data_IF_471124804538
#
_entry.id   IF_471124804538
#
_cell.length_a   1.000
_cell.length_b   1.000
_cell.length_c   1.000
_cell.angle_alpha   90.00
_cell.angle_beta   90.00
_cell.angle_gamma   90.00
#
_symmetry.space_group_name_H-M   'P 1'
#
loop_
_entity.id
_entity.type
_entity.pdbx_description
1 polymer ?
#
# COMPACT_ATOMS: atom_id res chain seq x y z
N UNK A 1 -9.07 29.58 -24.80
CA UNK A 1 -8.90 29.77 -23.38
C UNK A 1 -9.31 28.81 -22.62
N UNK A 2 -10.58 28.89 -22.38
CA UNK A 2 -11.64 27.96 -21.29
C UNK A 2 -11.57 26.51 -21.77
N UNK A 3 -11.56 26.07 -23.24
CA UNK A 3 -11.00 24.55 -23.79
C UNK A 3 -9.70 24.08 -22.85
N UNK A 4 -8.67 25.02 -23.19
CA UNK A 4 -7.39 24.65 -22.91
C UNK A 4 -6.71 24.70 -21.42
N UNK A 5 -7.85 25.26 -20.45
CA UNK A 5 -7.99 25.32 -19.11
C UNK A 5 -8.66 23.91 -18.67
N UNK A 6 -9.51 23.48 -19.16
CA UNK A 6 -10.30 22.49 -18.89
C UNK A 6 -9.48 20.99 -19.53
N UNK A 7 -8.50 21.26 -20.73
CA UNK A 7 -7.60 20.35 -21.19
C UNK A 7 -6.60 19.91 -20.08
N UNK A 8 -6.33 20.84 -19.70
CA UNK A 8 -5.02 20.85 -18.58
C UNK A 8 -5.67 19.80 -16.80
N UNK A 9 -6.70 20.62 -16.69
CA UNK A 9 -7.29 20.03 -15.66
C UNK A 9 -7.71 18.39 -15.63
N UNK A 10 -8.39 18.27 -17.04
CA UNK A 10 -8.54 16.43 -17.36
C UNK A 10 -7.31 15.91 -17.37
N UNK A 11 -6.38 16.28 -17.72
CA UNK A 11 -4.98 15.37 -17.80
C UNK A 11 -4.39 15.02 -16.42
N UNK A 12 -4.68 16.76 -15.48
CA UNK A 12 -4.44 16.31 -14.07
C UNK A 12 -4.98 15.35 -13.56
N UNK A 13 -6.73 15.42 -13.65
CA UNK A 13 -7.36 14.88 -12.86
C UNK A 13 -7.00 13.25 -13.31
N UNK A 14 -6.74 12.96 -14.43
CA UNK A 14 -6.54 11.55 -15.27
C UNK A 14 -5.39 11.12 -14.55
N UNK A 15 -3.99 12.12 -14.06
CA UNK A 15 -2.80 11.50 -13.30
C UNK A 15 -3.17 11.01 -12.33
N UNK A 16 -3.66 12.25 -11.14
CA UNK A 16 -4.62 11.65 -10.00
C UNK A 16 -5.14 10.45 -10.01
N UNK A 17 -5.91 10.42 -10.83
CA UNK A 17 -6.85 9.27 -10.65
C UNK A 17 -6.39 7.58 -10.93
N UNK A 18 -5.27 7.75 -11.82
CA UNK A 18 -4.50 7.09 -12.08
C UNK A 18 -3.28 6.41 -11.07
N UNK A 19 -3.01 7.46 -10.74
CA UNK A 19 -2.07 7.48 -8.93
C UNK A 19 -2.60 6.95 -8.17
N UNK A 20 -3.81 7.29 -7.34
CA UNK A 20 -4.54 6.98 -6.80
C UNK A 20 -4.81 5.30 -6.93
N UNK A 21 -5.19 5.12 -7.82
CA UNK A 21 -5.92 3.80 -8.49
C UNK A 21 -4.95 2.50 -8.18
N UNK A 22 -3.28 3.16 -8.80
CA UNK A 22 -2.51 2.21 -8.81
C UNK A 22 -2.06 2.27 -7.40
N UNK A 23 -2.09 2.90 -6.42
CA UNK A 23 -1.44 2.73 -4.61
C UNK A 23 -2.58 2.11 -4.37
N UNK A 24 -3.67 2.69 -4.56
CA UNK A 24 -5.03 1.34 -3.92
C UNK A 24 -5.12 -0.17 -4.12
N UNK A 25 -4.60 0.08 -5.42
CA UNK A 25 -4.22 -1.61 -6.17
C UNK A 25 -3.31 -2.35 -5.27
N UNK A 26 -1.79 -1.99 -4.90
CA UNK A 26 -1.07 -2.41 -4.34
C UNK A 26 -1.40 -2.51 -3.11
N UNK A 27 -1.96 -1.15 -2.28
CA UNK A 27 -2.32 -1.44 -0.95
C UNK A 27 -3.78 -3.28 -1.28
N UNK A 28 -4.33 -3.01 -1.60
CA UNK A 28 -5.64 -3.81 -1.47
C UNK A 28 -4.68 -5.73 -1.81
N UNK A 29 -3.87 -5.59 -3.26
CA UNK A 29 -3.12 -6.91 -3.23
C UNK A 29 -1.94 -7.41 -1.64
N UNK A 30 -1.75 -6.13 -1.43
CA UNK A 30 -0.67 -6.63 -0.41
C UNK A 30 -1.88 -6.95 0.80
N UNK A 31 -2.74 -6.36 1.23
CA UNK A 31 -3.77 -6.97 2.46
C UNK A 31 -4.14 -8.23 1.93
N UNK A 32 -4.29 -8.69 0.66
CA UNK A 32 -4.88 -10.09 0.28
C UNK A 32 -4.07 -11.10 0.60
N UNK A 33 -2.35 -10.70 0.44
CA UNK A 33 -1.68 -11.42 0.73
C UNK A 33 -1.22 -12.07 2.14
N UNK A 34 -1.84 -11.45 3.07
CA UNK A 34 -1.74 -11.88 4.49
C UNK A 34 -2.12 -12.91 4.74
N UNK A 35 -3.21 -14.01 4.09
CA UNK A 35 -3.29 -14.88 4.69
C UNK A 35 -2.12 -16.00 4.57
N UNK A 36 -1.66 -16.18 3.21
CA UNK A 36 -0.12 -16.36 2.25
C UNK A 36 0.67 -16.49 2.90
N UNK A 37 1.22 -15.21 3.72
CA UNK A 37 2.38 -15.11 4.95
C UNK A 37 2.48 -15.56 6.07
N UNK A 38 1.06 -15.67 6.56
CA UNK A 38 0.68 -16.31 7.87
C UNK A 38 1.24 -17.74 8.15
N UNK A 39 0.19 -18.36 6.61
CA UNK A 39 0.18 -19.95 6.39
C UNK A 39 1.92 -19.89 6.15
N UNK A 40 2.91 -19.44 5.30
CA UNK A 40 4.03 -19.61 5.29
C UNK A 40 5.50 -19.52 6.58
N UNK A 41 4.68 -18.76 7.58
CA UNK A 41 5.64 -18.62 7.98
C UNK A 41 5.16 -20.00 9.37
N UNK A 42 4.01 -20.30 9.21
CA UNK A 42 3.90 -21.51 9.97
C UNK A 42 4.54 -22.69 9.63
N UNK A 43 4.38 -22.59 8.24
CA UNK A 43 5.03 -23.67 8.07
C UNK A 43 6.21 -23.81 8.79
N UNK A 44 7.10 -22.70 8.21
CA UNK A 44 8.54 -22.68 8.59
C UNK A 44 9.28 -22.87 9.93
N UNK A 45 7.40 -22.15 10.80
CA UNK A 45 8.03 -22.66 12.43
C UNK A 45 7.77 -23.81 12.30
N UNK A 46 6.99 -24.90 11.72
CA UNK A 46 7.06 -26.33 12.22
C UNK A 46 8.15 -27.06 11.03
N UNK A 47 8.86 -26.61 10.60
CA UNK A 47 10.17 -27.62 10.11
C UNK A 47 11.24 -27.88 10.76
N UNK A 48 10.93 -29.31 10.85
CA UNK A 48 11.79 -30.45 11.89
C UNK A 48 13.36 -30.00 11.41
N UNK A 49 14.64 -29.69 12.39
CA UNK A 49 15.57 -29.93 12.00
C UNK A 49 16.23 -31.39 11.45
N UNK A 50 16.81 -31.37 9.92
CA UNK A 50 16.85 -31.96 9.47
C UNK A 50 18.45 -33.14 9.97
N UNK A 51 18.62 -34.49 10.55
CA UNK A 51 19.31 -35.24 10.97
C UNK A 51 20.85 -35.01 10.51
N UNK A 52 20.97 -34.63 8.85
CA UNK A 52 21.91 -34.24 8.39
C UNK A 52 22.51 -33.04 9.12
N UNK A 53 22.05 -32.15 9.54
CA UNK A 53 22.48 -30.92 10.27
C UNK A 53 23.44 -30.92 11.51
N UNK A 54 22.64 -31.74 12.43
CA UNK A 54 24.00 -32.44 13.43
C UNK A 54 24.87 -33.18 13.30
N UNK A 55 25.30 -33.34 12.05
CA UNK A 55 26.58 -34.32 11.56
C UNK A 55 27.66 -32.56 11.50
N UNK A 56 26.93 -31.83 10.36
CA UNK A 56 27.74 -30.43 10.32
C UNK A 56 27.77 -29.12 10.91
N UNK A 57 26.70 -29.19 11.67
CA UNK A 57 26.31 -27.71 12.82
C UNK A 57 26.58 -28.70 14.33
N UNK A 58 27.43 -27.53 15.02
CA UNK A 58 27.38 -27.93 16.60
C UNK A 58 25.93 -27.40 17.00
N UNK A 59 25.41 -27.94 17.97
CA UNK A 59 24.15 -28.07 18.66
C UNK A 59 23.84 -26.43 18.98
N UNK A 60 25.14 -26.07 19.64
CA UNK A 60 24.68 -24.87 20.15
C UNK A 60 24.79 -23.54 18.75
N UNK A 61 24.96 -23.84 17.76
CA UNK A 61 24.64 -22.98 16.53
C UNK A 61 22.99 -22.87 16.03
N UNK A 62 22.96 -24.32 16.09
CA UNK A 62 21.56 -24.55 15.76
C UNK A 62 20.60 -24.27 16.82
N UNK A 63 20.59 -24.13 18.10
CA UNK A 63 19.89 -23.79 19.13
C UNK A 63 19.93 -22.05 18.64
N UNK A 64 20.79 -21.54 18.51
CA UNK A 64 20.77 -20.36 17.92
C UNK A 64 20.50 -19.68 17.14
N UNK A 65 20.29 -20.44 16.08
CA UNK A 65 19.47 -19.87 14.82
C UNK A 65 18.37 -20.38 14.94
N UNK A 66 17.43 -21.18 15.44
CA UNK A 66 16.11 -21.35 16.12
C UNK A 66 15.52 -20.61 16.78
N UNK A 67 16.59 -20.11 18.07
CA UNK A 67 16.06 -19.02 18.76
C UNK A 67 15.60 -17.69 18.04
N UNK A 68 16.52 -17.42 17.18
CA UNK A 68 16.48 -16.23 15.97
C UNK A 68 15.17 -16.50 15.48
N UNK A 69 15.33 -17.67 14.48
CA UNK A 69 14.23 -17.57 13.76
C UNK A 69 12.72 -17.74 14.81
N UNK A 70 12.68 -18.74 15.61
CA UNK A 70 11.27 -18.18 16.63
C UNK A 70 11.03 -16.63 16.90
N UNK A 71 12.04 -16.11 17.55
CA UNK A 71 11.86 -14.67 17.86
C UNK A 71 11.17 -13.89 16.32
N UNK A 72 11.68 -14.22 15.27
CA UNK A 72 11.28 -13.63 14.34
C UNK A 72 10.16 -14.14 13.48
N UNK A 73 9.64 -14.86 14.09
CA UNK A 73 8.54 -15.86 13.51
C UNK A 73 6.99 -14.95 13.97
N UNK A 74 7.59 -15.23 15.47
CA UNK A 74 6.49 -14.49 16.49
C UNK A 74 6.62 -13.04 16.37
N UNK A 75 7.26 -12.81 15.97
CA UNK A 75 7.30 -10.52 15.98
C UNK A 75 6.17 -10.81 14.41
N UNK A 76 6.15 -12.04 13.52
CA UNK A 76 5.70 -11.56 12.36
C UNK A 76 3.90 -12.35 12.51
N UNK A 77 3.69 -13.61 13.30
CA UNK A 77 2.64 -13.55 13.88
C UNK A 77 2.44 -12.50 14.57
N UNK A 78 2.90 -11.85 15.86
CA UNK A 78 2.00 -10.79 16.74
C UNK A 78 1.87 -9.60 15.47
N UNK A 79 2.75 -9.21 14.67
CA UNK A 79 2.22 -7.79 14.29
C UNK A 79 1.78 -7.89 12.86
N UNK A 80 1.64 -9.36 12.41
CA UNK A 80 1.23 -9.42 10.97
C UNK A 80 -0.46 -8.58 11.01
N UNK A 81 -1.29 -9.02 12.19
CA UNK A 81 -2.81 -9.08 11.74
C UNK A 81 -2.52 -7.43 12.43
N UNK A 82 -2.26 -6.79 12.27
CA UNK A 82 -2.59 -5.60 12.40
C UNK A 82 -1.68 -4.48 11.47
N UNK A 83 -0.14 -4.88 10.95
CA UNK A 83 0.07 -4.57 9.53
C UNK A 83 -1.33 -5.08 7.91
N UNK A 84 -1.80 -6.38 8.15
CA UNK A 84 -2.53 -6.47 7.59
C UNK A 84 -4.15 -5.96 7.08
N UNK A 85 -4.24 -5.70 8.91
CA UNK A 85 -5.77 -4.79 8.99
C UNK A 85 -5.33 -3.30 8.38
N UNK A 86 -4.47 -2.65 9.08
CA UNK A 86 -4.26 -1.22 8.34
C UNK A 86 -3.95 -0.97 6.80
N UNK A 87 -3.53 -2.35 6.51
CA UNK A 87 -3.27 -1.89 4.85
C UNK A 87 -4.85 -2.32 4.48
N UNK A 88 -5.70 -3.03 4.55
CA UNK A 88 -7.09 -2.77 4.84
C UNK A 88 -7.97 -1.55 4.12
N UNK A 89 -7.16 -0.36 5.56
CA UNK A 89 -7.68 0.46 5.28
C UNK A 89 -6.84 1.73 4.51
N UNK A 90 -5.88 1.44 3.70
CA UNK A 90 -4.65 2.41 2.65
C UNK A 90 -5.85 2.67 1.86
N UNK A 91 -6.41 1.61 1.22
CA UNK A 91 -7.34 1.36 0.14
C UNK A 91 -8.64 2.77 0.39
N UNK A 92 -9.42 2.14 1.33
CA UNK A 92 -10.72 3.30 1.70
C UNK A 92 -10.18 4.54 1.46
N UNK A 93 -9.15 5.09 2.24
CA UNK A 93 -8.16 6.31 2.60
C UNK A 93 -7.95 6.91 1.40
N UNK A 94 -7.07 6.29 0.50
CA UNK A 94 -7.31 6.27 -0.80
C UNK A 94 -8.18 6.93 -1.52
N UNK A 95 -8.89 6.59 -1.31
CA UNK A 95 -10.26 6.83 -2.52
C UNK A 95 -11.13 8.12 -1.66
N UNK A 96 -10.93 8.41 -0.53
CA UNK A 96 -11.46 9.30 0.27
C UNK A 96 -10.36 10.60 -0.21
N UNK A 97 -9.20 10.34 -0.16
CA UNK A 97 -8.08 11.46 -0.72
C UNK A 97 -8.46 11.90 -2.02
N UNK A 98 -8.33 10.55 -3.13
CA UNK A 98 -9.13 10.41 -4.41
C UNK A 98 -10.04 11.64 -4.86
N UNK A 99 -11.43 11.59 -3.95
CA UNK A 99 -12.60 12.70 -4.06
C UNK A 99 -12.16 13.72 -3.38
N UNK A 100 -11.31 14.27 -2.34
CA UNK A 100 -10.91 15.12 -1.71
C UNK A 100 -9.90 16.32 -2.98
N UNK A 101 -8.72 15.66 -3.28
CA UNK A 101 -8.43 15.99 -4.87
C UNK A 101 -9.31 16.02 -6.13
N UNK A 102 -10.28 15.69 -6.27
CA UNK A 102 -10.45 15.79 -7.58
C UNK A 102 -11.92 16.87 -7.41
N UNK A 103 -12.52 17.09 -6.18
CA UNK A 103 -13.34 18.41 -5.75
C UNK A 103 -12.57 19.53 -5.43
N UNK A 104 -11.41 19.39 -5.51
CA UNK A 104 -10.37 20.57 -5.29
C UNK A 104 -9.75 20.96 -6.65
N UNK A 105 -9.48 20.34 -7.40
CA UNK A 105 -9.19 20.46 -8.99
C UNK A 105 -10.74 20.94 -10.06
N UNK A 106 -11.79 20.83 -9.08
CA UNK A 106 -12.90 21.61 -10.20
C UNK A 106 -13.06 22.35 -9.58
N UNK A 107 -13.06 22.90 -8.31
CA UNK A 107 -13.13 24.23 -7.59
C UNK A 107 -12.36 25.21 -8.23
N UNK A 108 -10.93 24.69 -8.52
CA UNK A 108 -10.16 25.46 -9.03
C UNK A 108 -10.36 25.74 -10.85
N UNK A 109 -11.00 24.71 -11.20
CA UNK A 109 -11.10 24.65 -12.96
C UNK A 109 -12.27 26.11 -12.72
N UNK A 110 -13.30 25.43 -12.07
CA UNK A 110 -14.68 26.75 -12.05
C UNK A 110 -14.24 28.07 -11.40
N UNK A 111 -13.00 28.67 -11.08
CA UNK A 111 -12.74 30.11 -9.85
C UNK A 111 -11.93 30.11 -11.23
N UNK A 112 -11.51 29.20 -11.71
CA UNK A 112 -10.17 30.22 -13.03
C UNK A 112 -11.32 30.46 -14.43
N UNK A 113 -12.59 29.53 -14.84
CA UNK A 113 -13.24 30.01 -15.61
C UNK A 113 -13.91 31.22 -15.41
N UNK A 114 -14.69 31.57 -14.22
CA UNK A 114 -14.92 32.54 -13.17
C UNK A 114 -14.14 33.82 -13.83
N UNK A 115 -13.16 33.51 -13.16
CA UNK A 115 -12.12 35.19 -13.22
C UNK A 115 -11.90 35.52 -14.63
N UNK A 116 -11.19 34.37 -15.73
CA UNK A 116 -11.12 34.63 -17.23
C UNK A 116 -12.69 34.77 -17.42
N UNK A 117 -13.82 34.97 -17.29
CA UNK A 117 -14.83 35.56 -17.87
C UNK A 117 -14.93 36.94 -17.72
N UNK A 118 -14.48 37.55 -16.03
CA UNK A 118 -14.87 38.43 -15.69
C UNK A 118 -13.59 39.22 -15.96
N UNK A 119 -12.44 38.75 -16.78
CA UNK A 119 -11.10 39.67 -17.09
C UNK A 119 -10.97 39.53 -18.74
N UNK A 120 -12.45 39.70 -19.32
CA UNK A 120 -12.35 40.17 -20.58
C UNK A 120 -12.97 41.43 -20.84
N UNK A 121 -12.02 42.71 -20.36
CA UNK A 121 -12.94 43.99 -21.68
C UNK A 121 -12.51 43.51 -22.90
N UNK A 122 -13.82 44.09 -23.63
CA UNK A 122 -13.38 44.35 -25.34
C UNK A 122 -13.41 43.05 -26.29
#
# INVERSE_FOLDING_TARGET
>A
MKIMLWGVTLLLAMVWTVGVALLASVANWLAGAGDQVVGAVQMVAEWPVPAWANVWMDPAWLDAVRAMLTVSIDAVATYAPWLFSALGWVAPLLWVLWGLGMFLLLVVAAVGQVLLGRVRPT
#
